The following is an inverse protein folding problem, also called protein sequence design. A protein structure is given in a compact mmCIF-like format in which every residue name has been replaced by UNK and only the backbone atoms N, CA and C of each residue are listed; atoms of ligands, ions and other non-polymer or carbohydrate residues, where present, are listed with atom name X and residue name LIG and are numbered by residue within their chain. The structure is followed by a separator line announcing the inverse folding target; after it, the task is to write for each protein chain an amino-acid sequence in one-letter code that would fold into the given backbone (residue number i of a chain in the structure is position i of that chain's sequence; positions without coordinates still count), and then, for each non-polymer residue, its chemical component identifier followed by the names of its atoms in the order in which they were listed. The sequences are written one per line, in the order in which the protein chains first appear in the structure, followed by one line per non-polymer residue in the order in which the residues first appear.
data_IF_494853422212
#
_entry.id   IF_494853422212
#
_cell.length_a   1.000
_cell.length_b   1.000
_cell.length_c   1.000
_cell.angle_alpha   90.00
_cell.angle_beta   90.00
_cell.angle_gamma   90.00
#
_symmetry.space_group_name_H-M   'P 1'
#
loop_
_entity.id
_entity.type
_entity.pdbx_description
1 polymer ?
#
# COMPACT_ATOMS: atom_id res chain seq x y z
N UNK A 1 -3.54 24.25 -54.64
CA UNK A 1 -4.67 24.08 -54.28
C UNK A 1 -4.09 22.71 -53.93
N UNK A 2 -4.06 22.34 -52.39
CA UNK A 2 -3.78 20.93 -52.10
C UNK A 2 -4.60 19.67 -52.11
N UNK A 3 -3.86 19.05 -52.45
CA UNK A 3 -4.45 17.64 -52.32
C UNK A 3 -3.29 16.37 -52.45
N UNK A 4 -3.15 16.33 -50.98
CA UNK A 4 -1.72 15.22 -50.45
C UNK A 4 -1.94 15.31 -49.23
N UNK A 5 -2.95 15.26 -48.29
CA UNK A 5 -2.83 15.13 -47.14
C UNK A 5 -3.96 13.97 -46.93
N UNK A 6 -3.93 12.67 -46.56
CA UNK A 6 -4.43 11.47 -45.97
C UNK A 6 -3.43 10.00 -46.52
N UNK A 7 -2.47 10.22 -45.35
CA UNK A 7 -1.53 9.07 -45.25
C UNK A 7 -0.94 9.11 -43.70
N UNK A 8 -0.86 9.45 -42.34
CA UNK A 8 -0.44 8.88 -41.22
C UNK A 8 -1.01 9.30 -40.18
N UNK A 9 -1.78 9.16 -39.66
CA UNK A 9 -3.15 8.85 -38.99
C UNK A 9 -3.17 8.09 -37.84
N UNK A 10 -2.18 7.06 -38.01
CA UNK A 10 -2.13 5.76 -37.06
C UNK A 10 -1.15 5.56 -36.21
N UNK A 11 -0.56 7.05 -35.71
CA UNK A 11 0.46 6.78 -34.49
C UNK A 11 0.09 7.18 -33.44
N UNK A 12 0.02 6.67 -32.32
CA UNK A 12 0.27 7.05 -30.84
C UNK A 12 -1.22 7.69 -30.26
N UNK A 13 -2.40 6.94 -30.43
CA UNK A 13 -3.71 6.93 -29.50
C UNK A 13 -3.47 5.48 -28.66
N UNK A 14 -1.86 5.91 -28.30
CA UNK A 14 -1.84 4.98 -26.99
C UNK A 14 -1.65 5.47 -25.79
N UNK A 15 -3.71 5.37 -25.25
CA UNK A 15 -3.61 6.28 -23.95
C UNK A 15 -2.45 5.19 -23.04
N UNK A 16 -2.15 5.96 -22.36
CA UNK A 16 -1.01 5.81 -21.24
C UNK A 16 -2.35 5.05 -20.56
N UNK A 17 -2.11 3.96 -20.32
CA UNK A 17 -2.67 2.76 -19.16
C UNK A 17 -1.68 3.21 -17.92
N UNK A 18 -2.35 4.17 -17.09
CA UNK A 18 -1.95 4.67 -15.94
C UNK A 18 -1.94 3.66 -15.47
N UNK A 19 -0.73 2.53 -14.92
CA UNK A 19 -0.65 1.72 -14.22
C UNK A 19 -0.57 2.31 -12.74
N UNK A 20 -1.98 1.69 -12.47
CA UNK A 20 -2.45 2.44 -10.75
C UNK A 20 -1.59 2.03 -10.01
N UNK A 21 -0.93 2.95 -9.45
CA UNK A 21 0.27 2.60 -8.11
C UNK A 21 -0.79 2.55 -6.89
N UNK A 22 -0.70 1.80 -5.95
CA UNK A 22 -1.07 1.82 -4.51
C UNK A 22 -0.01 1.86 -3.53
N UNK A 23 -0.02 2.91 -2.63
CA UNK A 23 0.43 2.64 -1.38
C UNK A 23 -0.34 1.96 -0.28
N UNK A 24 0.13 0.54 0.25
CA UNK A 24 -0.30 0.25 1.11
C UNK A 24 0.74 0.34 2.37
N UNK A 25 -0.07 0.33 3.50
CA UNK A 25 0.81 0.24 4.71
C UNK A 25 0.72 -1.17 5.23
N UNK A 26 1.72 -1.70 6.05
CA UNK A 26 1.53 -2.96 6.46
C UNK A 26 2.14 -2.34 7.60
N UNK A 27 1.20 -3.15 8.38
CA UNK A 27 1.69 -2.66 10.41
C UNK A 27 1.64 -3.74 11.02
N UNK A 28 2.35 -4.27 11.25
CA UNK A 28 3.22 -6.10 12.13
C UNK A 28 2.86 -5.30 13.68
N UNK A 29 2.85 -6.42 14.58
CA UNK A 29 2.81 -6.19 15.96
C UNK A 29 3.88 -5.89 16.52
N UNK A 30 5.09 -6.28 15.29
CA UNK A 30 6.87 -5.99 15.70
C UNK A 30 7.26 -5.87 14.71
N UNK A 31 8.53 -5.66 14.47
CA UNK A 31 9.64 -5.76 13.53
C UNK A 31 10.76 -6.64 14.23
N UNK A 32 11.07 -7.08 15.02
CA UNK A 32 11.98 -7.61 15.22
C UNK A 32 12.08 -9.28 15.20
N UNK A 33 10.87 -9.73 15.24
CA UNK A 33 10.93 -11.27 15.39
C UNK A 33 10.60 -11.67 13.77
N UNK A 34 11.77 -12.70 13.92
CA UNK A 34 11.66 -13.80 12.58
C UNK A 34 9.99 -13.97 12.14
N UNK A 35 9.29 -14.14 12.79
CA UNK A 35 8.21 -14.46 12.17
C UNK A 35 7.57 -13.22 11.56
N UNK A 36 7.77 -12.23 11.87
CA UNK A 36 7.01 -10.62 11.17
C UNK A 36 8.12 -10.84 10.28
N UNK A 37 9.11 -11.14 9.96
CA UNK A 37 10.18 -10.97 8.56
C UNK A 37 9.61 -11.87 7.66
N UNK A 38 9.01 -12.89 8.00
CA UNK A 38 8.12 -13.89 6.92
C UNK A 38 6.80 -13.52 6.55
N UNK A 39 6.05 -12.98 7.29
CA UNK A 39 4.78 -11.59 6.83
C UNK A 39 5.55 -10.97 5.84
N UNK A 40 6.63 -9.94 6.42
CA UNK A 40 7.19 -9.34 5.45
C UNK A 40 7.52 -9.30 4.10
N UNK A 41 8.51 -10.60 3.77
CA UNK A 41 8.83 -11.35 2.86
C UNK A 41 7.49 -11.78 1.83
N UNK A 42 5.85 -12.17 2.72
CA UNK A 42 4.74 -12.59 1.76
C UNK A 42 4.44 -11.43 1.25
N UNK A 43 4.21 -10.17 2.31
CA UNK A 43 3.78 -8.59 1.65
C UNK A 43 4.75 -8.81 0.30
N UNK A 44 6.09 -8.37 0.20
CA UNK A 44 6.40 -8.27 -1.44
C UNK A 44 6.34 -8.93 -1.78
N UNK A 45 6.41 -10.33 -2.23
CA UNK A 45 6.07 -11.40 -2.97
C UNK A 45 4.71 -11.02 -3.54
N UNK A 46 3.68 -10.94 -3.04
CA UNK A 46 1.93 -10.37 -3.67
C UNK A 46 2.64 -9.09 -4.33
N UNK A 47 3.25 -8.53 -4.02
CA UNK A 47 3.28 -7.41 -4.49
C UNK A 47 4.44 -7.13 -5.99
N UNK A 48 5.10 -8.38 -6.06
CA UNK A 48 5.77 -8.65 -6.99
C UNK A 48 4.96 -9.45 -7.82
N UNK A 49 3.91 -10.42 -8.04
CA UNK A 49 2.94 -11.23 -8.21
C UNK A 49 1.88 -9.75 -8.97
N UNK A 50 1.16 -9.30 -8.08
CA UNK A 50 0.03 -8.36 -8.81
C UNK A 50 1.33 -6.91 -9.59
N UNK A 51 2.57 -6.74 -9.38
CA UNK A 51 3.08 -6.14 -10.89
C UNK A 51 2.93 -7.48 -11.84
N UNK A 52 3.23 -7.95 -11.82
CA UNK A 52 3.41 -9.25 -12.93
C UNK A 52 1.75 -9.46 -14.00
N UNK A 53 0.58 -8.86 -13.14
CA UNK A 53 -0.54 -8.54 -13.78
C UNK A 53 -1.27 -7.11 -14.31
N UNK A 54 0.23 -5.85 -14.03
CA UNK A 54 0.10 -4.97 -14.21
C UNK A 54 -0.27 -3.63 -13.15
N UNK A 55 -0.47 -4.09 -11.72
CA UNK A 55 -1.07 -3.62 -11.04
C UNK A 55 0.39 -3.42 -9.59
N UNK A 56 0.68 -1.96 -10.17
CA UNK A 56 1.75 -1.65 -8.73
C UNK A 56 1.63 -1.07 -7.21
N UNK A 57 1.90 -2.11 -6.55
CA UNK A 57 1.50 -2.00 -5.12
C UNK A 57 3.24 -1.67 -4.61
N UNK A 58 3.11 -0.03 -4.01
CA UNK A 58 4.00 0.16 -2.99
C UNK A 58 4.27 -0.44 -1.39
N UNK A 59 4.72 -1.64 -1.29
CA UNK A 59 4.51 -1.70 0.43
C UNK A 59 5.45 -0.88 1.19
N UNK A 60 4.58 -0.54 2.26
CA UNK A 60 5.47 0.22 3.27
C UNK A 60 5.39 -0.33 4.39
N UNK A 61 6.47 -0.91 4.72
CA UNK A 61 6.82 -1.61 6.03
C UNK A 61 6.95 -0.92 7.23
N UNK A 62 6.22 -0.91 8.18
CA UNK A 62 6.14 0.44 9.35
C UNK A 62 5.05 -0.35 10.15
N UNK A 63 6.14 -1.01 11.42
CA UNK A 63 4.92 -0.88 12.57
C UNK A 63 5.90 -0.81 14.20
N UNK A 64 5.65 -1.26 15.83
CA UNK A 64 6.61 -0.65 16.45
C UNK A 64 7.53 -1.77 16.79
N UNK A 65 9.00 -1.40 17.44
CA UNK A 65 9.99 -2.08 17.52
C UNK A 65 9.64 -3.40 18.53
N UNK A 66 8.98 -3.92 19.08
CA UNK A 66 8.66 -4.90 20.25
C UNK A 66 7.18 -5.13 19.69
N UNK A 67 6.71 -6.24 20.63
CA UNK A 67 5.47 -6.29 20.77
C UNK A 67 3.91 -6.14 21.76
N UNK A 68 4.66 -5.32 22.43
CA UNK A 68 4.32 -4.61 23.92
C UNK A 68 4.30 -2.89 23.68
N UNK A 69 4.38 -2.55 22.52
CA UNK A 69 4.42 -0.95 22.35
C UNK A 69 3.06 -0.63 22.04
N UNK A 70 1.90 -0.96 22.48
CA UNK A 70 0.37 -0.82 21.63
C UNK A 70 0.44 0.95 21.11
N UNK A 71 1.38 1.96 21.85
CA UNK A 71 1.18 3.59 21.70
C UNK A 71 1.92 3.39 20.36
N UNK A 72 2.91 3.38 20.13
CA UNK A 72 3.43 3.37 19.29
C UNK A 72 2.83 2.53 17.69
N UNK A 73 2.10 1.52 17.86
CA UNK A 73 1.59 0.61 16.88
C UNK A 73 0.14 1.80 16.71
N UNK A 74 -0.54 2.07 17.85
CA UNK A 74 -1.69 3.46 17.22
C UNK A 74 -0.59 4.49 16.13
N UNK A 75 0.01 5.24 16.95
CA UNK A 75 0.45 6.50 16.30
C UNK A 75 1.05 6.07 14.55
N UNK A 76 1.27 4.55 14.49
CA UNK A 76 1.66 4.09 13.26
C UNK A 76 -0.24 4.14 12.34
N UNK A 77 -0.58 3.41 12.83
CA UNK A 77 -2.22 4.17 12.60
C UNK A 77 -2.64 5.07 11.71
N UNK A 78 -2.72 5.95 12.67
CA UNK A 78 -2.86 7.25 12.45
C UNK A 78 -2.09 8.11 11.90
N UNK A 79 -0.71 7.93 11.38
CA UNK A 79 -0.15 8.68 10.43
C UNK A 79 -0.52 8.23 9.15
N UNK A 80 -0.46 7.17 9.08
CA UNK A 80 -0.83 5.95 7.45
C UNK A 80 -2.12 6.59 7.17
N UNK A 81 -3.21 6.88 8.34
CA UNK A 81 -4.79 7.34 8.14
C UNK A 81 -4.56 8.59 7.27
N UNK A 82 -3.74 9.99 7.44
CA UNK A 82 -3.44 11.08 7.84
C UNK A 82 -2.71 11.43 6.57
N UNK A 83 -1.76 10.35 5.95
CA UNK A 83 -1.23 10.45 4.99
C UNK A 83 -1.62 9.69 3.45
N UNK A 84 -3.13 9.17 3.44
CA UNK A 84 -4.32 8.68 2.64
C UNK A 84 -3.51 7.93 2.01
N UNK A 85 -2.58 6.42 2.75
CA UNK A 85 -2.56 5.55 1.75
C UNK A 85 -3.38 4.93 1.24
N UNK A 86 -3.45 4.01 0.23
CA UNK A 86 -4.54 3.36 -0.73
C UNK A 86 -4.98 2.00 -0.06
N UNK A 87 -4.33 1.95 1.17
CA UNK A 87 -4.55 0.62 2.24
C UNK A 87 -3.68 0.35 3.46
N UNK A 88 -4.37 0.20 4.18
CA UNK A 88 -4.16 -0.33 5.80
C UNK A 88 -4.09 -2.19 5.91
N UNK A 89 -2.95 -2.72 5.94
CA UNK A 89 -2.89 -3.83 6.58
C UNK A 89 -2.00 -4.19 7.80
N UNK A 90 -3.10 -4.56 8.68
CA UNK A 90 -2.87 -4.56 10.17
C UNK A 90 -2.76 -5.62 10.86
N UNK A 91 -1.79 -5.76 11.42
CA UNK A 91 -1.78 -6.86 12.83
C UNK A 91 -1.93 -6.09 13.66
N UNK A 92 -3.08 -6.51 14.90
CA UNK A 92 -3.21 -5.63 16.25
C UNK A 92 -2.73 -6.08 17.23
N UNK A 93 -1.90 -5.07 18.00
CA UNK A 93 -1.48 -5.73 19.23
C UNK A 93 -2.42 -5.60 20.43
N UNK A 94 -3.43 -5.01 20.22
CA UNK A 94 -5.22 -4.65 21.63
C UNK A 94 -6.10 -4.61 21.18
N UNK A 95 -6.62 -5.20 21.22
CA UNK A 95 -8.77 -5.35 20.85
C UNK A 95 -8.97 -4.09 20.90
N UNK A 96 -8.76 -3.44 22.15
CA UNK A 96 -9.68 -2.10 22.25
C UNK A 96 -8.98 -1.17 21.99
N UNK A 97 -7.38 -1.06 22.22
CA UNK A 97 -6.68 0.55 21.21
C UNK A 97 -6.71 1.09 20.00
N UNK A 98 -7.02 -0.47 19.39
CA UNK A 98 -6.74 0.36 18.09
C UNK A 98 -8.16 -0.21 17.16
N UNK A 99 -9.31 -0.09 18.23
CA UNK A 99 -10.38 0.07 17.37
C UNK A 99 -10.87 1.56 17.10
N UNK A 100 -10.79 2.53 17.76
CA UNK A 100 -10.53 3.88 17.36
C UNK A 100 -9.50 4.49 16.34
N UNK A 101 -8.36 4.25 16.10
CA UNK A 101 -7.71 4.73 14.97
C UNK A 101 -7.89 4.03 13.72
N UNK A 102 -8.66 2.51 13.60
CA UNK A 102 -8.96 1.75 13.10
C UNK A 102 -10.47 2.14 11.98
N UNK A 103 -11.48 2.59 13.14
CA UNK A 103 -12.15 2.59 12.13
C UNK A 103 -12.03 4.22 11.61
N UNK A 104 -11.28 5.32 12.29
CA UNK A 104 -10.83 6.40 11.60
C UNK A 104 -10.58 5.93 10.53
N UNK A 105 -9.42 5.23 10.03
CA UNK A 105 -8.82 4.89 8.56
C UNK A 105 -10.17 4.52 7.82
N UNK A 106 -10.67 3.87 8.62
CA UNK A 106 -11.85 3.07 7.47
C UNK A 106 -12.94 4.37 6.88
N UNK A 107 -12.63 5.75 7.76
CA UNK A 107 -13.86 6.87 7.16
C UNK A 107 -12.90 7.42 6.68
N UNK A 108 -12.22 8.02 6.42
CA UNK A 108 -10.85 8.52 6.00
C UNK A 108 -11.09 8.86 4.45
#
# INVERSE_FOLDING_TARGET
MNRLTALLGALVFAAALSAQTYEVAVIPKGTTHEFWKSIHAGALAAAGELKSEGVTVNVIWKGPLREDDREQQVQVVENFTGRRVSGLVLAPLDARALVAPTEEAVRA
#
